data_IF_497224969834
#
_entry.id   IF_497224969834
#
_cell.length_a   1.000
_cell.length_b   1.000
_cell.length_c   1.000
_cell.angle_alpha   90.00
_cell.angle_beta   90.00
_cell.angle_gamma   90.00
#
_symmetry.space_group_name_H-M   'P 1'
#
loop_
_entity.id
_entity.type
_entity.pdbx_description
1 polymer ?
#
# COMPACT_ATOMS: atom_id res chain seq x y z
N UNK A 1 31.18 3.96 -4.82
CA UNK A 1 29.75 3.71 -4.00
C UNK A 1 29.57 5.21 -3.21
N UNK A 2 29.14 6.17 -4.00
CA UNK A 2 28.41 7.16 -3.60
C UNK A 2 26.74 6.67 -2.40
N UNK A 3 26.87 6.70 -1.35
CA UNK A 3 25.84 6.76 -0.97
C UNK A 3 24.90 7.95 -1.44
N UNK A 4 23.72 7.94 -1.82
CA UNK A 4 22.33 8.65 -1.97
C UNK A 4 22.31 9.25 -0.63
N UNK A 5 22.27 10.38 -0.26
CA UNK A 5 21.82 11.23 0.45
C UNK A 5 20.62 11.68 0.25
N UNK A 6 19.09 10.71 1.05
CA UNK A 6 18.17 10.89 0.92
C UNK A 6 17.48 11.93 1.58
N UNK A 7 18.28 12.97 2.06
CA UNK A 7 17.58 13.69 3.35
C UNK A 7 18.58 14.83 3.39
N UNK A 8 18.81 15.97 3.66
CA UNK A 8 19.73 17.41 4.26
C UNK A 8 18.38 18.19 4.58
N UNK A 9 20.06 18.76 6.14
CA UNK A 9 19.03 19.59 6.86
C UNK A 9 19.92 20.99 6.31
N UNK A 10 19.87 22.23 6.87
CA UNK A 10 20.38 23.40 6.54
C UNK A 10 19.67 23.92 7.56
N UNK A 11 21.41 24.18 8.15
CA UNK A 11 21.54 25.11 9.30
C UNK A 11 21.59 26.63 9.11
N UNK A 12 20.60 27.24 9.97
CA UNK A 12 19.94 26.66 10.95
C UNK A 12 18.54 26.15 11.11
N UNK A 13 17.98 24.97 11.51
CA UNK A 13 16.91 24.20 11.45
C UNK A 13 16.79 24.21 12.79
N UNK A 14 15.21 24.09 13.30
CA UNK A 14 14.21 23.69 14.34
C UNK A 14 14.14 22.44 14.62
N UNK A 15 14.37 21.85 15.52
CA UNK A 15 13.81 20.20 15.33
C UNK A 15 12.38 19.59 15.25
N UNK A 16 11.45 20.64 15.95
CA UNK A 16 10.08 20.01 15.55
C UNK A 16 9.97 20.65 14.25
N UNK A 17 9.89 21.56 13.78
CA UNK A 17 9.50 21.85 11.92
C UNK A 17 10.48 21.06 11.04
N UNK A 18 11.84 20.52 11.33
CA UNK A 18 12.46 20.79 10.04
C UNK A 18 12.83 19.34 10.43
N UNK A 19 13.45 18.84 11.49
CA UNK A 19 13.90 17.26 12.41
C UNK A 19 12.76 16.54 12.21
N UNK A 20 11.93 16.76 12.92
CA UNK A 20 10.62 15.63 13.08
C UNK A 20 9.83 15.05 12.51
N UNK A 21 9.20 15.72 11.44
CA UNK A 21 8.84 15.37 10.14
C UNK A 21 9.60 14.55 9.46
N UNK A 22 11.05 14.79 8.99
CA UNK A 22 11.85 13.41 8.21
C UNK A 22 12.20 12.08 9.01
N UNK A 23 12.52 12.32 10.37
CA UNK A 23 12.37 11.53 11.33
C UNK A 23 11.08 10.40 11.34
N UNK A 24 9.74 11.39 11.13
CA UNK A 24 8.75 10.47 11.31
C UNK A 24 8.54 9.69 10.06
N UNK A 25 8.76 10.68 8.65
CA UNK A 25 9.24 9.86 7.63
C UNK A 25 9.67 8.49 7.67
N UNK A 26 11.24 8.71 7.72
CA UNK A 26 11.97 7.90 7.91
C UNK A 26 11.33 6.44 8.92
N UNK A 27 10.82 6.90 10.31
CA UNK A 27 10.03 5.71 10.68
C UNK A 27 9.17 4.91 10.38
N UNK A 28 8.55 5.49 9.92
CA UNK A 28 7.01 4.84 9.18
C UNK A 28 7.69 4.13 7.89
N UNK A 29 8.18 4.63 7.47
CA UNK A 29 9.35 3.43 6.44
C UNK A 29 9.64 2.58 6.79
N UNK A 30 10.37 2.53 8.37
CA UNK A 30 11.45 1.75 8.52
C UNK A 30 9.93 0.53 9.26
N UNK A 31 9.44 1.31 10.45
CA UNK A 31 8.24 0.39 10.76
C UNK A 31 7.52 -0.32 10.13
N UNK A 32 6.96 0.16 8.21
CA UNK A 32 6.57 -0.73 7.39
C UNK A 32 7.46 -1.24 6.79
N UNK A 33 8.85 -1.17 7.00
CA UNK A 33 9.58 -2.62 6.10
C UNK A 33 9.88 -3.94 7.33
N UNK A 34 9.67 -3.02 8.52
CA UNK A 34 10.06 -4.32 9.85
C UNK A 34 8.95 -5.49 10.21
N UNK A 35 7.27 -4.61 9.90
CA UNK A 35 6.16 -5.32 9.96
C UNK A 35 5.90 -6.21 8.89
N UNK A 36 6.77 -6.35 7.47
CA UNK A 36 6.52 -7.10 6.33
C UNK A 36 7.70 -7.96 6.45
N UNK A 37 8.58 -8.00 7.39
CA UNK A 37 9.79 -9.34 7.80
C UNK A 37 8.80 -10.34 8.48
N UNK A 38 8.11 -9.65 9.36
CA UNK A 38 7.15 -10.82 10.78
C UNK A 38 5.64 -11.26 9.58
N UNK A 39 6.53 -12.35 9.41
CA UNK A 39 4.62 -12.93 9.28
C UNK A 39 4.02 -12.45 8.03
N UNK A 40 4.69 -12.41 6.81
CA UNK A 40 3.32 -11.56 5.57
C UNK A 40 2.12 -12.33 5.29
N UNK A 41 1.47 -12.23 4.88
CA UNK A 41 0.09 -13.26 4.11
C UNK A 41 0.99 -14.07 3.47
N UNK A 42 -0.54 -15.12 3.35
CA UNK A 42 0.55 -16.71 3.07
C UNK A 42 -0.89 -16.81 2.10
N UNK A 43 -0.70 -17.09 1.25
CA UNK A 43 -1.61 -17.48 -0.05
C UNK A 43 -1.54 -18.97 -0.18
N UNK A 44 -2.66 -19.40 -0.59
CA UNK A 44 -2.68 -21.00 -0.94
C UNK A 44 -3.56 -20.96 -2.29
N UNK A 45 -2.72 -21.19 -3.13
CA UNK A 45 -4.06 -21.32 -4.14
C UNK A 45 -2.99 -21.74 -5.57
N UNK A 46 -3.73 -22.16 -6.73
CA UNK A 46 -3.06 -22.55 -8.01
C UNK A 46 -2.51 -21.25 -8.78
N UNK A 47 -1.01 -21.32 -9.18
CA UNK A 47 -0.94 -19.98 -9.68
C UNK A 47 -1.61 -19.30 -11.04
N UNK A 48 -1.88 -20.16 -11.55
CA UNK A 48 -2.45 -19.82 -13.28
C UNK A 48 -4.36 -19.57 -13.10
N UNK A 49 -4.40 -19.29 -11.60
CA UNK A 49 -5.61 -19.00 -11.75
C UNK A 49 -6.11 -17.39 -11.17
N UNK A 50 -7.44 -17.36 -12.19
CA UNK A 50 -7.51 -15.49 -12.46
C UNK A 50 -7.25 -14.77 -11.23
N UNK A 51 -8.02 -15.26 -10.08
CA UNK A 51 -8.63 -14.92 -8.85
C UNK A 51 -7.13 -14.74 -8.45
N UNK A 52 -6.10 -15.64 -8.64
CA UNK A 52 -4.79 -15.95 -7.99
C UNK A 52 -3.75 -14.90 -8.39
N UNK A 53 -4.41 -14.34 -9.44
CA UNK A 53 -3.55 -13.49 -10.66
C UNK A 53 -3.98 -11.88 -9.56
N UNK A 54 -5.25 -11.65 -9.49
CA UNK A 54 -5.83 -10.48 -8.85
C UNK A 54 -4.82 -9.99 -7.78
N UNK A 55 -5.47 -11.29 -6.54
CA UNK A 55 -4.82 -11.26 -5.43
C UNK A 55 -3.73 -10.84 -5.44
N UNK A 56 -2.50 -11.49 -6.30
CA UNK A 56 -0.76 -10.94 -6.37
C UNK A 56 -0.92 -9.81 -6.75
N UNK A 57 -1.73 -9.79 -7.96
CA UNK A 57 -1.74 -7.79 -8.56
C UNK A 57 -2.08 -6.87 -7.01
N UNK A 58 -2.93 -6.89 -6.60
CA UNK A 58 -3.53 -6.34 -5.33
C UNK A 58 -2.81 -6.22 -4.05
N UNK A 59 -1.97 -7.23 -3.53
CA UNK A 59 -1.33 -7.29 -2.74
C UNK A 59 -0.03 -6.45 -3.04
N UNK A 60 1.05 -6.77 -4.24
CA UNK A 60 1.88 -6.07 -4.76
C UNK A 60 1.61 -4.32 -4.96
N UNK A 61 0.63 -3.97 -5.55
CA UNK A 61 0.25 -2.74 -5.63
C UNK A 61 0.09 -1.97 -4.37
N UNK A 62 -0.28 -2.59 -3.33
CA UNK A 62 -0.55 -2.07 -2.34
C UNK A 62 0.59 -2.58 -1.04
N UNK A 63 1.65 -3.05 -1.59
CA UNK A 63 3.32 -3.19 -0.94
C UNK A 63 2.98 -4.24 -0.13
N UNK A 64 2.09 -4.73 0.23
CA UNK A 64 2.05 -6.48 0.91
C UNK A 64 3.08 -7.20 0.92
N UNK A 65 3.55 -7.70 1.68
CA UNK A 65 4.61 -9.04 1.61
C UNK A 65 3.86 -10.08 1.89
N UNK A 66 3.95 -10.87 0.98
CA UNK A 66 2.92 -12.44 0.47
C UNK A 66 3.89 -13.67 0.42
N UNK A 67 3.68 -14.82 0.88
CA UNK A 67 4.18 -15.81 0.54
C UNK A 67 3.10 -16.76 -0.17
N UNK A 68 3.74 -17.21 -1.43
CA UNK A 68 2.56 -17.79 -2.42
C UNK A 68 3.11 -19.01 -2.53
N UNK A 69 2.21 -20.12 -2.01
CA UNK A 69 2.02 -21.93 -1.46
C UNK A 69 1.23 -22.15 -2.50
N UNK A 70 1.86 -23.52 -3.63
CA UNK A 70 0.96 -24.47 -4.33
C UNK A 70 0.14 -25.04 -3.48
N UNK A 71 -1.19 -25.53 -3.94
CA UNK A 71 -2.21 -26.13 -2.99
C UNK A 71 -1.77 -27.92 -2.48
N UNK A 72 -0.73 -28.38 -3.53
CA UNK A 72 -0.27 -29.81 -3.31
C UNK A 72 1.09 -29.88 -2.76
N UNK A 73 1.90 -28.48 -2.86
CA UNK A 73 2.93 -28.67 -2.07
C UNK A 73 2.68 -29.28 -0.07
N UNK A 74 4.06 -29.75 0.54
CA UNK A 74 4.14 -30.12 1.75
C UNK A 74 3.62 -28.62 2.31
N UNK A 75 4.17 -27.74 2.58
CA UNK A 75 3.62 -26.27 2.75
C UNK A 75 2.23 -25.80 2.62
N UNK A 76 1.72 -25.37 1.52
CA UNK A 76 0.52 -25.49 1.28
C UNK A 76 -0.67 -26.41 1.84
N UNK A 77 -0.43 -28.17 1.20
CA UNK A 77 -1.36 -29.27 2.45
C UNK A 77 -1.02 -28.61 4.08
N UNK A 78 0.00 -28.77 4.34
CA UNK A 78 0.33 -28.33 5.90
C UNK A 78 -0.77 -27.13 6.23
N UNK A 79 -0.57 -25.98 5.77
CA UNK A 79 -1.25 -25.00 6.31
C UNK A 79 -2.65 -24.60 5.77
N UNK A 80 -3.10 -25.92 4.87
CA UNK A 80 -4.66 -25.74 4.62
C UNK A 80 -4.99 -26.75 5.97
N UNK A 81 -4.47 -27.52 5.96
CA UNK A 81 -4.52 -28.79 7.12
C UNK A 81 -4.99 -27.97 8.63
N UNK A 82 -4.63 -26.67 8.64
CA UNK A 82 -4.13 -25.98 10.35
C UNK A 82 -5.72 -24.91 9.94
N UNK A 83 -6.33 -24.75 9.24
CA UNK A 83 -7.17 -23.92 8.09
C UNK A 83 -8.64 -24.34 8.60
N UNK A 84 -9.42 -23.84 9.39
CA UNK A 84 -10.66 -24.43 9.82
C UNK A 84 -11.56 -23.96 9.22
N UNK A 85 -12.60 -24.71 8.94
CA UNK A 85 -14.12 -24.30 8.50
C UNK A 85 -14.49 -24.35 6.78
N UNK A 86 -15.20 -23.75 6.03
CA UNK A 86 -15.23 -23.83 4.67
C UNK A 86 -14.26 -23.41 4.15
N UNK A 87 -13.80 -22.31 4.33
CA UNK A 87 -12.71 -21.28 3.68
C UNK A 87 -11.76 -22.62 3.35
N UNK A 88 -11.52 -23.83 3.49
CA UNK A 88 -10.17 -24.44 3.36
C UNK A 88 -11.05 -25.03 1.43
N UNK A 89 -12.11 -24.73 1.12
CA UNK A 89 -12.37 -25.51 0.61
C UNK A 89 -12.36 -24.65 -1.17
N UNK A 90 -12.21 -23.34 -0.59
CA UNK A 90 -12.42 -22.32 -1.89
C UNK A 90 -11.15 -21.52 -1.88
N UNK A 91 -9.75 -22.23 -3.20
CA UNK A 91 -9.26 -21.70 -3.18
C UNK A 91 -9.26 -20.12 -4.40
N UNK A 92 -8.39 -19.02 -3.99
CA UNK A 92 -7.22 -19.02 -2.85
C UNK A 92 -7.51 -19.28 -1.24
N UNK A 93 -6.78 -19.62 -0.43
CA UNK A 93 -6.86 -19.44 0.65
C UNK A 93 -5.98 -18.21 1.30
N UNK A 94 -6.31 -16.88 1.64
CA UNK A 94 -5.18 -15.98 2.32
C UNK A 94 -5.36 -16.09 3.55
N UNK A 95 -4.49 -16.81 4.70
CA UNK A 95 -3.92 -16.71 5.50
C UNK A 95 -3.06 -15.36 6.40
N UNK A 96 -3.98 -14.80 7.26
CA UNK A 96 -3.05 -13.42 7.98
C UNK A 96 -2.69 -13.59 8.94
N UNK A 97 -1.31 -12.95 9.56
CA UNK A 97 -0.86 -13.27 10.94
C UNK A 97 -1.35 -13.35 11.78
N UNK A 98 -2.61 -12.70 12.10
CA UNK A 98 -3.49 -13.22 13.20
C UNK A 98 -4.08 -14.56 13.45
N UNK A 99 -3.73 -15.31 12.22
CA UNK A 99 -4.19 -16.77 11.97
C UNK A 99 -5.74 -16.91 11.45
N UNK A 100 -6.18 -15.64 10.83
CA UNK A 100 -7.40 -15.73 10.50
C UNK A 100 -7.51 -16.12 8.62
N UNK A 101 -8.28 -17.34 8.22
CA UNK A 101 -8.00 -17.36 7.04
C UNK A 101 -9.50 -17.13 6.26
N UNK A 102 -9.17 -16.56 5.12
CA UNK A 102 -10.04 -16.53 4.13
C UNK A 102 -10.05 -17.09 2.65
N UNK A 103 -11.07 -18.08 2.14
CA UNK A 103 -11.52 -18.50 1.17
C UNK A 103 -11.77 -18.12 -0.01
N UNK A 104 -11.04 -17.69 -1.05
CA UNK A 104 -11.42 -16.94 -2.48
C UNK A 104 -11.63 -15.49 -1.99
N UNK A 105 -10.91 -14.86 -1.41
CA UNK A 105 -10.93 -13.08 -0.49
C UNK A 105 -11.25 -12.05 -1.66
N UNK A 106 -12.35 -11.68 -1.29
CA UNK A 106 -12.35 -10.40 -2.67
C UNK A 106 -11.54 -9.54 -1.73
N UNK A 107 -11.14 -8.19 -2.82
CA UNK A 107 -10.19 -7.26 -2.98
C UNK A 107 -10.63 -6.63 -1.16
N UNK A 108 -12.21 -6.53 -0.94
CA UNK A 108 -12.13 -5.72 0.28
C UNK A 108 -12.21 -6.26 1.48
N UNK A 109 -12.21 -7.52 1.37
CA UNK A 109 -11.73 -8.50 2.59
C UNK A 109 -10.51 -8.65 2.78
N UNK A 110 -9.19 -8.40 1.74
CA UNK A 110 -8.47 -8.41 1.67
C UNK A 110 -7.97 -7.05 2.43
N UNK A 111 -7.93 -6.14 1.78
CA UNK A 111 -8.27 -4.35 2.83
C UNK A 111 -8.82 -4.85 3.66
N UNK A 112 -9.72 -4.99 4.46
CA UNK A 112 -10.29 -5.04 5.67
C UNK A 112 -9.25 -5.75 6.50
N UNK A 113 -8.80 -7.10 6.21
CA UNK A 113 -7.77 -7.59 7.04
C UNK A 113 -6.06 -7.01 7.10
N UNK A 114 -5.79 -6.32 6.11
CA UNK A 114 -4.76 -5.68 5.74
C UNK A 114 -4.72 -4.44 6.73
N UNK A 115 -5.96 -3.82 7.70
CA UNK A 115 -6.09 -2.49 7.97
C UNK A 115 -5.82 -1.29 7.16
N UNK A 116 -6.39 -1.73 5.56
CA UNK A 116 -6.24 -0.71 4.87
C UNK A 116 -7.97 -0.18 4.67
N UNK A 117 -8.13 1.12 4.74
CA UNK A 117 -9.32 2.15 5.45
C UNK A 117 -10.52 1.71 4.04
N UNK A 118 -11.58 1.10 4.42
CA UNK A 118 -12.73 0.73 3.29
C UNK A 118 -13.97 1.64 3.64
N UNK A 119 -13.98 2.59 4.47
CA UNK A 119 -14.68 3.50 4.63
C UNK A 119 -14.63 4.16 5.24
N UNK A 120 -15.40 5.66 4.75
CA UNK A 120 -14.88 7.04 5.06
C UNK A 120 -15.10 7.44 6.23
N UNK A 121 -13.92 7.99 6.97
CA UNK A 121 -13.97 8.60 8.55
C UNK A 121 -15.12 9.31 9.05
N UNK A 122 -15.50 10.35 7.30
CA UNK A 122 -16.52 11.88 7.92
C UNK A 122 -17.71 11.38 6.92
N UNK A 123 -19.08 11.99 7.66
CA UNK A 123 -20.21 11.80 6.74
C UNK A 123 -20.34 12.64 5.64
N UNK A 124 -19.16 13.93 5.16
CA UNK A 124 -19.34 14.89 4.69
C UNK A 124 -17.61 15.19 4.18
N UNK A 125 -17.33 15.56 3.46
CA UNK A 125 -16.21 16.19 2.65
C UNK A 125 -16.44 16.95 1.12
N UNK A 126 -15.46 17.99 1.67
CA UNK A 126 -15.74 19.41 1.19
C UNK A 126 -14.90 18.59 -0.43
N UNK A 127 -14.38 17.98 -0.58
CA UNK A 127 -13.53 17.38 -2.05
C UNK A 127 -13.64 16.08 -1.92
N UNK A 128 -14.01 14.99 -3.05
CA UNK A 128 -14.03 13.66 -3.45
C UNK A 128 -13.54 13.20 -4.56
N UNK A 129 -12.82 12.75 -4.49
CA UNK A 129 -11.48 12.58 -5.65
C UNK A 129 -11.74 10.96 -6.00
N UNK A 130 -12.14 10.79 -7.22
CA UNK A 130 -12.78 9.21 -7.78
C UNK A 130 -10.99 8.98 -8.91
N UNK A 131 -10.42 8.18 -7.90
CA UNK A 131 -8.82 7.35 -8.80
C UNK A 131 -7.64 8.09 -7.87
N UNK A 132 -6.74 7.30 -7.54
CA UNK A 132 -5.62 7.56 -6.71
C UNK A 132 -4.42 7.63 -7.92
N UNK A 133 -4.71 7.84 -8.81
CA UNK A 133 -3.49 8.10 -9.87
C UNK A 133 -2.87 9.66 -9.98
N UNK A 134 -2.02 10.04 -10.50
CA UNK A 134 -1.24 11.21 -10.30
C UNK A 134 -1.85 12.36 -10.18
N UNK A 135 -3.46 12.59 -11.19
CA UNK A 135 -3.60 13.52 -10.99
C UNK A 135 -4.55 13.50 -9.73
N UNK A 136 -4.99 12.45 -8.99
CA UNK A 136 -5.58 12.38 -7.93
C UNK A 136 -5.19 12.59 -7.05
N UNK A 137 -3.87 11.89 -6.93
CA UNK A 137 -2.82 12.06 -5.68
C UNK A 137 -2.28 14.06 -5.70
N UNK A 138 -2.48 14.29 -6.54
CA UNK A 138 -1.91 16.07 -6.84
C UNK A 138 -3.29 16.66 -6.42
N UNK A 139 -4.32 16.63 -6.97
CA UNK A 139 -5.83 17.31 -6.54
C UNK A 139 -5.78 16.69 -4.67
N UNK A 140 -5.47 15.72 -4.21
CA UNK A 140 -5.63 15.25 -3.09
C UNK A 140 -4.88 16.35 -1.94
N UNK A 141 -3.37 16.41 -2.67
CA UNK A 141 -2.35 17.17 -1.94
C UNK A 141 -2.88 18.68 -1.71
N UNK A 142 -3.55 19.38 -2.97
CA UNK A 142 -3.64 20.71 -3.61
C UNK A 142 -5.44 20.91 -2.49
N UNK A 143 -5.72 20.17 -2.60
CA UNK A 143 -7.21 20.27 -1.90
C UNK A 143 -6.91 20.24 -0.37
N UNK A 144 -6.32 19.24 0.46
CA UNK A 144 -5.87 19.29 1.50
C UNK A 144 -5.13 19.83 2.33
N UNK A 145 -4.03 20.90 1.35
CA UNK A 145 -3.57 21.70 1.73
C UNK A 145 -3.90 23.17 1.98
N UNK A 146 -4.83 23.33 0.97
CA UNK A 146 -5.93 24.75 1.50
C UNK A 146 -7.27 24.06 2.10
N UNK A 147 -6.72 23.18 3.23
CA UNK A 147 -7.65 23.24 4.45
C UNK A 147 -9.25 22.72 3.97
N UNK A 148 -9.17 21.64 3.20
CA UNK A 148 -10.55 21.07 2.76
C UNK A 148 -10.67 19.77 3.28
N UNK A 149 -11.30 19.54 3.66
CA UNK A 149 -11.74 18.01 3.93
C UNK A 149 -11.73 17.20 2.56
N UNK A 150 -10.85 16.27 2.47
CA UNK A 150 -10.57 15.28 1.33
C UNK A 150 -10.40 13.88 1.57
N UNK A 151 -11.34 13.55 0.75
CA UNK A 151 -11.68 12.03 0.53
C UNK A 151 -11.21 11.31 -1.11
N UNK A 152 -10.20 10.29 -1.33
CA UNK A 152 -9.78 10.08 -2.16
C UNK A 152 -9.95 8.67 -2.27
N UNK A 153 -10.77 8.35 -3.51
CA UNK A 153 -11.70 6.41 -3.22
C UNK A 153 -11.03 6.39 -4.38
N UNK A 154 -10.06 4.94 -4.13
CA UNK A 154 -9.22 4.27 -5.08
C UNK A 154 -9.68 2.40 -5.05
N UNK A 155 -9.79 2.14 -6.22
CA UNK A 155 -10.75 0.71 -6.47
C UNK A 155 -9.31 -0.16 -6.34
N UNK A 156 -8.37 -0.05 -6.45
CA UNK A 156 -7.12 -1.20 -6.47
C UNK A 156 -5.90 -1.01 -5.39
N UNK A 157 -5.35 0.09 -5.39
CA UNK A 157 -4.05 0.89 -5.10
C UNK A 157 -3.83 2.11 -5.73
N UNK A 158 -3.49 3.02 -4.54
CA UNK A 158 -2.62 5.00 -4.85
C UNK A 158 -1.81 4.70 -6.10
N UNK A 159 -1.41 4.84 -6.84
CA UNK A 159 -0.09 5.60 -7.98
C UNK A 159 -1.04 5.00 -9.33
N UNK A 160 -2.64 4.18 -9.53
CA UNK A 160 -2.41 4.32 -11.26
C UNK A 160 -1.80 3.57 -11.98
N UNK A 161 -1.75 3.95 -13.57
CA UNK A 161 -1.39 3.54 -14.54
C UNK A 161 0.30 3.85 -13.93
N UNK A 162 0.70 5.45 -13.63
CA UNK A 162 2.13 5.63 -13.26
C UNK A 162 2.69 4.66 -12.36
N UNK A 163 2.30 4.87 -10.84
CA UNK A 163 2.63 3.68 -10.01
C UNK A 163 3.28 2.17 -10.14
N UNK A 164 3.01 1.83 -11.40
CA UNK A 164 3.54 0.62 -12.36
C UNK A 164 5.08 0.91 -12.96
N UNK A 165 4.80 2.19 -13.69
CA UNK A 165 6.40 2.08 -14.27
C UNK A 165 7.20 2.13 -13.89
N UNK A 166 8.30 1.05 -14.32
CA UNK A 166 10.06 0.97 -13.69
C UNK A 166 10.71 2.68 -13.67
N UNK A 167 9.76 3.30 -14.61
CA UNK A 167 10.76 4.56 -14.47
C UNK A 167 9.85 6.04 -14.98
N UNK A 168 9.89 7.40 -14.54
CA UNK A 168 9.45 8.10 -15.10
C UNK A 168 10.33 9.11 -15.11
N UNK A 169 10.60 9.87 -16.18
CA UNK A 169 11.71 11.11 -16.46
C UNK A 169 10.89 12.39 -17.17
N UNK A 170 9.83 12.30 -16.79
CA UNK A 170 9.21 13.98 -17.30
C UNK A 170 8.24 14.13 -16.37
N UNK A 171 8.44 13.94 -14.99
CA UNK A 171 7.45 14.34 -13.89
C UNK A 171 8.43 15.68 -13.01
N UNK A 172 7.64 17.16 -13.14
CA UNK A 172 8.13 18.16 -12.75
C UNK A 172 8.85 17.96 -11.08
N UNK A 173 10.13 18.51 -11.27
CA UNK A 173 10.52 18.59 -9.96
C UNK A 173 11.94 17.63 -9.94
N UNK A 174 11.37 16.35 -10.29
CA UNK A 174 12.45 15.16 -10.61
C UNK A 174 13.30 14.63 -11.66
N UNK A 175 14.58 15.66 -11.73
CA UNK A 175 15.33 16.08 -12.99
C UNK A 175 16.36 14.89 -13.17
N UNK A 176 16.49 13.75 -12.45
CA UNK A 176 16.69 12.62 -12.47
C UNK A 176 15.93 11.33 -12.71
N UNK A 177 14.56 11.85 -12.82
CA UNK A 177 13.53 10.23 -12.93
C UNK A 177 13.47 9.94 -11.41
N UNK A 178 12.23 9.31 -11.29
CA UNK A 178 12.37 8.22 -10.44
C UNK A 178 11.44 7.22 -10.92
N UNK A 179 11.24 5.74 -10.28
CA UNK A 179 10.52 4.86 -10.40
C UNK A 179 8.64 5.30 -9.91
N UNK A 180 8.03 5.13 -10.78
CA UNK A 180 6.58 5.07 -10.56
C UNK A 180 5.73 4.72 -9.94
N UNK A 181 6.04 3.58 -8.54
CA UNK A 181 5.65 3.52 -7.06
C UNK A 181 6.57 4.33 -6.27
N UNK A 182 7.32 4.95 -6.57
CA UNK A 182 8.31 5.70 -5.10
C UNK A 182 7.58 7.48 -5.78
N UNK A 183 7.36 7.85 -6.76
CA UNK A 183 6.42 8.74 -6.86
C UNK A 183 5.09 8.91 -6.09
N UNK A 184 4.61 7.62 -6.62
CA UNK A 184 3.26 7.13 -5.58
C UNK A 184 3.25 7.10 -4.00
N UNK A 185 3.77 6.79 -3.56
CA UNK A 185 4.52 6.96 -1.95
C UNK A 185 4.82 8.11 -1.74
N UNK A 186 5.28 8.81 -2.66
CA UNK A 186 5.46 10.09 -1.43
C UNK A 186 4.79 10.82 -2.06
N UNK A 187 3.95 11.23 -2.66
CA UNK A 187 2.19 12.03 -2.96
C UNK A 187 1.26 11.41 -1.70
N UNK A 188 1.17 9.95 -1.55
CA UNK A 188 0.30 9.15 -0.83
C UNK A 188 0.69 9.85 0.67
N UNK A 189 1.98 10.29 0.90
CA UNK A 189 2.26 10.51 2.55
C UNK A 189 2.00 12.34 2.42
N UNK A 190 2.73 12.77 0.94
CA UNK A 190 2.02 14.11 1.28
C UNK A 190 0.41 14.52 1.62
N UNK A 191 -0.28 13.80 0.50
CA UNK A 191 -1.54 13.97 0.90
C UNK A 191 -2.10 13.54 2.19
N UNK A 192 -1.50 12.80 2.86
CA UNK A 192 -1.36 12.16 4.20
C UNK A 192 -1.30 13.18 5.09
N UNK A 193 -0.60 13.57 5.61
CA UNK A 193 0.47 14.51 5.96
C UNK A 193 -0.35 16.16 6.08
N UNK A 194 -1.38 16.28 4.88
CA UNK A 194 -2.52 17.48 4.38
C UNK A 194 -3.52 16.95 5.32
N UNK A 195 -4.13 15.71 5.78
CA UNK A 195 -5.24 15.36 6.05
C UNK A 195 -6.04 14.62 5.58
N UNK A 196 -5.28 14.39 4.20
CA UNK A 196 -6.47 13.61 2.89
C UNK A 196 -6.55 12.19 3.71
N UNK A 197 -7.96 11.59 2.91
CA UNK A 197 -8.16 10.00 3.83
C UNK A 197 -8.37 9.68 2.23
#
# INVERSE_FOLDING_TARGET
NAAALDHFLIKPFEGERDLLPIVSDLLEGWQGARDRDAAGVRIVGERDSSRGHQIRQFLGRNNVHYEWLEPNSDEGRALLQKVAGPDRAHLPVAVFPDGVAVGNPTNLQLASQLGIPTHPALDHYDLVIVGGGPAGLAAAVYGSSEGLSTLMIEREAPGGQAGQSPRIDNYLGFHAGLAGSELARRAIIQARRFGAE
#
